data_IF_322757056135
#
_entry.id   IF_322757056135
#
_cell.length_a   1.000
_cell.length_b   1.000
_cell.length_c   1.000
_cell.angle_alpha   90.00
_cell.angle_beta   90.00
_cell.angle_gamma   90.00
#
_symmetry.space_group_name_H-M   'P 1'
#
loop_
_entity.id
_entity.type
_entity.pdbx_description
1 polymer ?
#
# COMPACT_ATOMS: atom_id res chain seq x y z
N UNK A 1 -3.80 21.81 -14.97
CA UNK A 1 -4.19 20.70 -14.27
C UNK A 1 -4.74 21.47 -12.99
N UNK A 2 -5.55 21.90 -11.96
CA UNK A 2 -6.08 23.01 -11.58
C UNK A 2 -5.32 21.73 -10.16
N UNK A 3 -4.51 22.68 -9.55
CA UNK A 3 -3.64 21.82 -8.40
C UNK A 3 -4.95 22.45 -7.14
N UNK A 4 -4.45 20.52 -6.28
CA UNK A 4 -5.53 20.50 -5.11
C UNK A 4 -5.15 22.01 -4.17
N UNK A 5 -6.42 22.19 -4.12
CA UNK A 5 -6.38 23.46 -2.88
C UNK A 5 -6.22 22.99 -2.00
N UNK A 6 -4.91 22.89 -1.58
CA UNK A 6 -4.43 23.03 0.24
C UNK A 6 -4.99 23.75 0.58
N UNK A 7 -5.48 24.95 0.93
CA UNK A 7 -6.03 25.74 1.66
C UNK A 7 -6.87 25.53 3.26
N UNK A 8 -7.52 24.29 3.17
CA UNK A 8 -7.81 23.44 3.96
C UNK A 8 -6.95 22.78 5.22
N UNK A 9 -6.40 22.81 4.54
CA UNK A 9 -5.25 22.17 5.22
C UNK A 9 -4.21 23.17 6.07
N UNK A 10 -3.58 24.20 5.20
CA UNK A 10 -3.01 24.98 5.87
C UNK A 10 -3.38 25.67 7.02
N UNK A 11 -4.57 25.88 6.58
CA UNK A 11 -5.81 26.86 7.87
C UNK A 11 -6.28 25.67 8.70
N UNK A 12 -6.29 24.22 8.97
CA UNK A 12 -6.29 23.41 9.94
C UNK A 12 -4.70 23.77 10.76
N UNK A 13 -3.63 23.99 10.48
CA UNK A 13 -1.93 24.00 11.40
C UNK A 13 -2.01 25.51 11.74
N UNK A 14 -2.71 26.39 10.89
CA UNK A 14 -2.88 27.86 12.03
C UNK A 14 -3.77 28.43 12.65
N UNK A 15 -5.16 27.26 12.40
CA UNK A 15 -6.15 27.10 13.56
C UNK A 15 -5.33 26.45 15.08
N UNK A 16 -4.74 25.85 14.66
CA UNK A 16 -4.18 24.98 16.05
C UNK A 16 -3.22 25.71 16.49
N UNK A 17 -2.28 26.61 16.31
CA UNK A 17 -1.54 27.24 16.79
C UNK A 17 -2.00 28.30 17.14
N UNK A 18 -3.36 28.77 16.82
CA UNK A 18 -3.79 30.11 17.70
C UNK A 18 -4.57 29.34 19.37
N UNK A 19 -5.34 28.21 19.07
CA UNK A 19 -5.95 27.96 20.07
C UNK A 19 -5.57 26.95 21.39
N UNK A 20 -4.67 27.68 21.58
CA UNK A 20 -4.10 27.18 23.02
C UNK A 20 -4.97 27.81 24.00
N UNK A 21 -5.60 28.91 24.23
CA UNK A 21 -5.47 29.85 25.29
C UNK A 21 -7.21 30.16 25.57
N UNK A 22 -8.57 29.78 24.54
CA UNK A 22 -9.65 29.93 25.05
C UNK A 22 -10.80 28.49 24.57
N UNK A 23 -11.10 28.35 25.88
CA UNK A 23 -12.59 27.00 25.59
C UNK A 23 -13.36 27.94 25.75
N UNK A 24 -13.80 27.56 24.28
CA UNK A 24 -15.57 28.08 24.08
C UNK A 24 -16.39 26.81 23.41
N UNK A 25 -17.27 26.91 23.01
CA UNK A 25 -18.37 25.61 23.18
C UNK A 25 -18.13 25.14 21.81
N UNK A 26 -18.58 23.43 21.92
CA UNK A 26 -17.82 22.56 20.51
C UNK A 26 -18.27 23.01 19.37
N UNK A 27 -17.19 23.00 18.77
CA UNK A 27 -17.06 23.51 17.83
C UNK A 27 -17.32 22.29 15.89
N UNK A 28 -18.09 23.21 14.98
CA UNK A 28 -18.48 21.94 13.98
C UNK A 28 -17.27 21.31 13.47
N UNK A 29 -17.48 19.91 13.48
CA UNK A 29 -16.11 19.36 12.33
C UNK A 29 -16.27 19.49 11.05
N UNK A 30 -15.14 19.63 10.27
CA UNK A 30 -15.43 20.26 9.20
C UNK A 30 -16.11 19.09 7.81
N UNK A 31 -17.14 19.39 6.76
CA UNK A 31 -16.75 18.07 6.02
C UNK A 31 -16.02 17.38 6.10
N UNK A 32 -15.53 16.06 5.45
CA UNK A 32 -14.86 15.10 5.31
C UNK A 32 -14.09 14.74 6.55
N UNK A 33 -14.71 15.13 7.90
CA UNK A 33 -14.07 14.22 9.16
C UNK A 33 -14.09 12.95 9.79
N UNK A 34 -13.07 12.44 9.61
CA UNK A 34 -12.60 10.76 9.75
C UNK A 34 -13.86 10.38 10.89
N UNK A 35 -15.47 9.65 10.56
CA UNK A 35 -16.42 9.02 11.80
C UNK A 35 -15.55 8.44 12.55
N UNK A 36 -14.16 7.58 13.07
CA UNK A 36 -13.83 7.16 13.81
C UNK A 36 -12.78 8.17 14.89
N UNK A 37 -12.62 9.45 14.29
CA UNK A 37 -11.94 10.45 15.30
C UNK A 37 -13.27 11.40 15.80
N UNK A 38 -12.77 11.53 17.50
CA UNK A 38 -13.84 12.75 18.19
C UNK A 38 -14.21 13.83 17.78
N UNK A 39 -15.16 14.84 17.93
CA UNK A 39 -14.56 16.51 17.60
C UNK A 39 -13.38 16.63 18.75
N UNK A 40 -12.82 17.96 17.79
CA UNK A 40 -11.64 18.55 18.86
C UNK A 40 -11.64 19.02 20.09
N UNK A 41 -12.92 19.28 20.31
CA UNK A 41 -13.14 19.76 22.11
C UNK A 41 -13.55 18.78 22.49
N UNK A 42 -13.57 17.03 22.22
CA UNK A 42 -13.64 16.05 23.24
C UNK A 42 -12.40 15.79 23.75
N UNK A 43 -12.52 15.57 26.04
CA UNK A 43 -11.34 15.19 25.89
C UNK A 43 -10.35 14.08 25.68
N UNK A 44 -11.32 13.12 24.59
CA UNK A 44 -10.46 11.66 23.75
C UNK A 44 -9.97 11.96 22.56
N UNK A 45 -10.18 13.16 21.84
CA UNK A 45 -10.33 13.48 20.48
C UNK A 45 -8.12 13.49 20.53
N UNK A 46 -7.65 13.40 21.20
CA UNK A 46 -6.37 13.15 21.18
C UNK A 46 -6.08 11.50 20.92
N UNK A 47 -6.86 10.77 21.78
CA UNK A 47 -6.44 9.66 21.73
C UNK A 47 -7.38 9.12 20.35
N UNK A 48 -8.26 9.16 19.89
CA UNK A 48 -8.89 9.03 18.56
C UNK A 48 -8.20 9.62 17.56
N UNK A 49 -7.72 10.31 17.60
CA UNK A 49 -7.12 10.82 16.16
C UNK A 49 -5.74 10.39 16.21
N UNK A 50 -5.12 9.98 17.36
CA UNK A 50 -3.81 9.17 17.47
C UNK A 50 -4.38 7.77 16.96
N UNK A 51 -5.07 6.98 17.47
CA UNK A 51 -5.32 5.70 16.60
C UNK A 51 -5.37 5.76 15.27
N UNK A 52 -6.02 6.53 14.64
CA UNK A 52 -6.66 6.57 13.53
C UNK A 52 -5.71 7.30 12.76
N UNK A 53 -4.42 8.02 12.91
CA UNK A 53 -3.03 8.00 11.79
C UNK A 53 -2.64 6.91 12.32
N UNK A 54 -2.23 6.11 13.51
CA UNK A 54 -1.60 4.56 13.55
C UNK A 54 -1.97 3.64 12.52
N UNK A 55 -3.06 3.73 12.57
CA UNK A 55 -4.12 2.90 10.98
C UNK A 55 -3.64 3.33 9.77
N UNK A 56 -3.57 3.99 9.81
CA UNK A 56 -2.95 5.27 7.91
C UNK A 56 -1.43 4.50 7.80
N UNK A 57 -0.42 4.60 8.74
CA UNK A 57 0.68 4.36 8.90
C UNK A 57 1.19 2.48 8.97
N UNK A 58 2.45 2.37 8.48
CA UNK A 58 2.81 0.91 8.24
C UNK A 58 2.71 0.67 10.00
N UNK A 59 1.96 -0.62 9.98
CA UNK A 59 2.20 -1.50 11.35
C UNK A 59 3.51 -1.20 12.40
N UNK A 60 4.85 -1.72 11.49
CA UNK A 60 5.43 -1.02 12.68
C UNK A 60 5.99 0.20 13.45
N UNK A 61 5.01 0.68 12.53
CA UNK A 61 5.25 2.43 13.72
C UNK A 61 4.72 2.24 14.92
N UNK A 62 4.06 1.53 15.35
CA UNK A 62 3.22 1.06 16.51
C UNK A 62 4.42 0.34 17.47
N UNK A 63 5.48 0.29 17.32
CA UNK A 63 6.83 -0.54 17.64
C UNK A 63 7.91 1.16 18.06
N UNK A 64 7.41 1.78 17.62
CA UNK A 64 8.60 3.58 17.80
C UNK A 64 7.52 3.97 18.75
N UNK A 65 7.88 3.78 19.78
CA UNK A 65 7.49 4.81 21.20
C UNK A 65 7.59 6.09 21.39
N UNK A 66 8.55 6.58 20.66
CA UNK A 66 8.74 8.53 20.79
C UNK A 66 7.92 9.13 19.68
N UNK A 67 7.62 8.45 18.97
CA UNK A 67 6.63 9.50 17.55
C UNK A 67 5.21 8.99 18.16
N UNK A 68 4.69 7.99 18.96
CA UNK A 68 3.50 7.80 18.81
C UNK A 68 3.01 8.95 20.12
N UNK A 69 3.99 9.18 21.48
CA UNK A 69 3.97 10.38 21.98
C UNK A 69 3.82 11.91 21.65
N UNK A 70 4.09 11.77 20.40
CA UNK A 70 3.84 13.35 19.16
C UNK A 70 2.86 13.07 18.26
N UNK A 71 1.43 13.68 19.17
CA UNK A 71 0.27 13.26 18.03
C UNK A 71 0.72 14.53 16.42
N UNK A 72 1.30 15.89 16.80
CA UNK A 72 1.73 16.64 15.29
C UNK A 72 3.01 16.02 14.57
N UNK A 73 3.94 15.67 15.35
CA UNK A 73 4.91 14.63 14.32
C UNK A 73 4.08 13.40 13.81
N UNK A 74 3.07 12.72 14.01
CA UNK A 74 2.55 11.65 13.75
C UNK A 74 1.39 11.51 12.65
N UNK A 75 1.28 13.03 12.38
CA UNK A 75 0.32 13.83 11.89
C UNK A 75 1.18 14.10 10.56
N UNK A 76 2.02 14.86 10.79
CA UNK A 76 3.02 14.63 9.64
C UNK A 76 3.55 13.98 8.63
N UNK A 77 3.57 12.68 9.80
CA UNK A 77 4.38 11.24 9.16
C UNK A 77 2.90 11.01 8.43
N UNK A 78 1.66 10.82 8.69
CA UNK A 78 0.75 9.82 8.40
C UNK A 78 0.39 10.91 6.87
N UNK A 79 0.32 12.59 6.50
CA UNK A 79 -0.20 12.94 5.52
C UNK A 79 1.51 12.48 4.76
N UNK A 80 2.61 12.70 4.48
CA UNK A 80 3.79 12.17 4.23
C UNK A 80 3.40 10.98 3.34
N UNK A 81 3.21 10.05 4.65
CA UNK A 81 2.91 8.81 4.03
C UNK A 81 1.99 8.32 2.48
N UNK A 82 0.45 8.77 2.96
CA UNK A 82 -0.37 9.01 1.77
C UNK A 82 0.16 9.81 0.66
N UNK A 83 0.68 10.85 0.59
CA UNK A 83 1.27 11.59 -0.40
C UNK A 83 2.15 10.69 -1.24
N UNK A 84 3.15 10.05 -0.75
CA UNK A 84 3.80 9.25 -1.16
C UNK A 84 3.33 7.53 -1.82
N UNK A 85 2.70 7.09 -1.07
CA UNK A 85 1.54 5.85 -1.54
C UNK A 85 0.81 6.31 -2.57
N UNK A 86 0.20 7.24 -2.31
CA UNK A 86 -0.57 7.43 -3.51
C UNK A 86 -0.02 8.02 -5.03
N UNK A 87 1.45 8.48 -4.95
CA UNK A 87 1.88 9.13 -5.61
C UNK A 87 3.25 7.72 -6.42
N UNK A 88 3.21 6.32 -5.79
CA UNK A 88 3.79 5.47 -5.96
C UNK A 88 2.61 4.23 -6.16
N UNK A 89 1.52 4.27 -6.16
CA UNK A 89 0.21 3.64 -6.86
C UNK A 89 0.21 4.11 -8.33
N UNK A 90 -0.50 5.56 -7.97
CA UNK A 90 -0.34 6.01 -9.61
C UNK A 90 0.79 5.97 -10.39
N UNK A 91 1.94 5.96 -10.16
CA UNK A 91 3.31 5.43 -10.74
C UNK A 91 2.99 4.12 -11.11
N UNK A 92 2.92 3.48 -10.29
CA UNK A 92 2.71 1.84 -10.58
C UNK A 92 1.61 1.28 -12.00
N UNK A 93 0.21 2.06 -11.62
CA UNK A 93 -0.70 2.05 -12.34
C UNK A 93 -0.53 1.87 -13.92
N UNK A 94 0.23 3.22 -13.70
CA UNK A 94 1.32 3.71 -15.28
C UNK A 94 1.50 3.20 -15.73
N UNK A 95 2.32 2.33 -15.07
CA UNK A 95 3.55 1.47 -15.48
C UNK A 95 3.12 0.01 -15.24
N UNK A 96 2.08 -0.44 -15.16
CA UNK A 96 1.51 -1.82 -15.11
C UNK A 96 0.77 -2.07 -16.69
N UNK A 97 -0.34 -0.66 -16.98
CA UNK A 97 -0.08 -0.52 -18.29
C UNK A 97 0.83 -0.99 -19.59
N UNK A 98 2.14 -1.00 -18.89
CA UNK A 98 3.21 -1.07 -19.81
C UNK A 98 3.49 -2.29 -19.80
N UNK A 99 3.71 -3.31 -19.15
CA UNK A 99 3.88 -4.34 -18.74
C UNK A 99 3.43 -5.52 -18.81
N UNK A 100 2.85 -5.44 -19.95
CA UNK A 100 2.18 -7.17 -19.84
C UNK A 100 3.30 -8.02 -20.31
N UNK A 101 4.19 -8.15 -20.20
CA UNK A 101 5.76 -8.89 -20.24
C UNK A 101 5.61 -9.72 -18.96
N UNK A 102 5.23 -8.53 -17.68
CA UNK A 102 5.48 -9.09 -16.29
C UNK A 102 4.17 -9.51 -16.33
N UNK A 103 2.85 -8.68 -16.47
CA UNK A 103 1.82 -10.02 -16.33
C UNK A 103 1.63 -10.95 -16.99
N UNK A 104 2.23 -11.65 -17.84
CA UNK A 104 2.28 -12.74 -18.86
C UNK A 104 2.95 -13.70 -17.86
N UNK A 105 4.34 -12.67 -17.45
CA UNK A 105 5.22 -14.68 -16.36
C UNK A 105 4.63 -14.33 -15.29
N UNK A 106 3.53 -13.46 -14.39
CA UNK A 106 2.64 -14.62 -13.29
C UNK A 106 1.44 -15.43 -14.06
N UNK A 107 1.82 -15.84 -14.84
CA UNK A 107 0.67 -16.66 -15.47
C UNK A 107 -0.67 -16.31 -16.04
N UNK A 108 -0.98 -15.13 -15.64
CA UNK A 108 -2.20 -14.13 -16.14
C UNK A 108 -1.88 -13.29 -17.64
N UNK A 109 -3.06 -13.88 -18.45
CA UNK A 109 -3.42 -13.17 -19.57
C UNK A 109 -4.40 -11.69 -19.39
N UNK A 110 -4.16 -10.70 -20.20
CA UNK A 110 -4.54 -9.05 -20.33
C UNK A 110 -6.44 -9.54 -20.03
N UNK A 111 -6.63 -10.55 -20.43
CA UNK A 111 -8.21 -10.97 -20.36
C UNK A 111 -8.45 -11.27 -18.78
N UNK A 112 -7.56 -11.67 -18.59
CA UNK A 112 -7.91 -11.57 -16.70
C UNK A 112 -7.87 -10.94 -16.31
N UNK A 113 -7.28 -9.91 -16.48
CA UNK A 113 -7.33 -8.32 -15.64
C UNK A 113 -8.34 -7.90 -15.96
N UNK A 114 -9.35 -8.06 -17.05
CA UNK A 114 -10.58 -7.04 -17.88
C UNK A 114 -11.61 -7.71 -16.53
N UNK A 115 -11.75 -9.13 -16.40
CA UNK A 115 -12.37 -9.99 -15.20
C UNK A 115 -11.98 -9.54 -14.16
N UNK A 116 -11.00 -9.31 -13.43
CA UNK A 116 -10.42 -8.57 -11.89
C UNK A 116 -10.67 -7.21 -11.70
N UNK A 117 -11.25 -6.37 -13.16
CA UNK A 117 -11.76 -4.90 -12.97
C UNK A 117 -13.48 -4.78 -12.34
N UNK A 118 -13.75 -4.24 -11.69
CA UNK A 118 -15.63 -4.51 -11.15
C UNK A 118 -15.76 -3.81 -12.57
N UNK A 119 -16.70 -4.31 -13.21
CA UNK A 119 -17.50 -3.92 -14.23
C UNK A 119 -18.47 -2.74 -13.72
N UNK A 120 -18.52 -2.67 -12.63
CA UNK A 120 -19.84 -1.57 -12.13
C UNK A 120 -19.18 -1.02 -10.64
N UNK A 121 -18.35 0.12 -10.68
CA UNK A 121 -17.90 0.72 -9.70
C UNK A 121 -19.10 1.11 -8.35
N UNK A 122 -19.89 1.20 -8.76
CA UNK A 122 -21.19 1.16 -7.74
C UNK A 122 -21.74 -0.27 -6.97
N UNK A 123 -21.39 -0.81 -7.93
CA UNK A 123 -21.92 -2.23 -6.90
C UNK A 123 -20.95 -2.66 -5.99
N UNK A 124 -21.50 -3.02 -4.93
CA UNK A 124 -20.87 -3.20 -3.53
C UNK A 124 -20.43 -4.52 -3.79
N UNK A 125 -19.01 -5.02 -3.53
CA UNK A 125 -17.90 -6.15 -3.99
C UNK A 125 -19.17 -7.23 -3.17
N UNK A 126 -18.70 -8.37 -4.16
CA UNK A 126 -19.54 -9.74 -3.79
C UNK A 126 -18.69 -10.01 -2.77
N UNK A 127 -19.82 -10.68 -1.53
CA UNK A 127 -19.90 -11.38 -0.34
C UNK A 127 -18.29 -12.00 -0.68
N UNK A 128 -17.06 -11.96 0.52
CA UNK A 128 -16.37 -12.60 0.49
C UNK A 128 -16.47 -14.10 0.32
N UNK A 129 -16.30 -14.83 -0.76
CA UNK A 129 -16.59 -16.06 -1.30
C UNK A 129 -15.96 -16.90 0.27
N UNK A 130 -16.61 -17.27 0.96
CA UNK A 130 -16.25 -18.35 2.07
C UNK A 130 -16.08 -19.47 1.49
N UNK A 131 -14.86 -19.68 1.84
CA UNK A 131 -13.60 -21.19 1.46
C UNK A 131 -12.02 -20.53 0.52
N UNK A 132 -11.96 -22.02 1.11
CA UNK A 132 -10.50 -21.28 0.03
C UNK A 132 -10.25 -20.85 -1.01
N UNK A 133 -9.89 -19.78 -0.98
CA UNK A 133 -9.47 -19.11 -2.70
C UNK A 133 -8.93 -19.95 -3.64
N UNK A 134 -8.62 -19.28 -4.49
CA UNK A 134 -8.33 -19.99 -5.85
C UNK A 134 -6.37 -20.01 -5.63
N UNK A 135 -5.93 -19.08 -4.54
CA UNK A 135 -4.63 -18.37 -4.13
C UNK A 135 -4.36 -19.93 -2.93
N UNK A 136 -4.89 -20.07 -2.56
CA UNK A 136 -4.97 -21.22 -1.38
C UNK A 136 -4.94 -22.59 -1.81
N UNK A 137 -5.85 -22.81 -3.07
CA UNK A 137 -5.72 -23.86 -4.65
C UNK A 137 -4.60 -24.36 -4.62
N UNK A 138 -3.13 -24.22 -4.48
CA UNK A 138 -1.79 -24.38 -4.78
C UNK A 138 -1.48 -25.78 -5.63
N UNK A 139 -2.20 -26.35 -6.55
CA UNK A 139 -1.71 -27.51 -7.27
C UNK A 139 -0.18 -27.31 -7.67
N UNK A 140 0.61 -28.37 -6.83
CA UNK A 140 1.91 -28.27 -6.86
C UNK A 140 2.55 -27.83 -7.91
N UNK A 141 3.34 -26.85 -8.34
CA UNK A 141 4.24 -26.15 -9.22
C UNK A 141 4.68 -27.57 -10.17
N UNK A 142 4.17 -27.66 -11.41
CA UNK A 142 4.92 -28.51 -12.70
C UNK A 142 6.19 -27.98 -12.97
N UNK A 143 6.58 -27.04 -12.50
CA UNK A 143 7.95 -26.29 -12.52
C UNK A 143 8.52 -25.38 -11.33
N UNK A 144 9.35 -25.95 -11.14
CA UNK A 144 10.38 -25.40 -10.01
C UNK A 144 12.05 -24.57 -10.49
N UNK A 145 11.93 -23.32 -10.11
CA UNK A 145 12.58 -22.70 -9.80
C UNK A 145 13.84 -22.92 -8.65
N UNK A 146 15.01 -22.72 -9.04
CA UNK A 146 16.32 -22.31 -8.30
C UNK A 146 17.17 -21.54 -8.59
N UNK A 147 17.80 -20.70 -7.76
CA UNK A 147 18.46 -19.45 -7.79
C UNK A 147 19.57 -19.98 -7.56
N UNK A 148 20.72 -20.15 -8.03
CA UNK A 148 22.30 -20.25 -8.27
C UNK A 148 23.25 -19.20 -8.14
N UNK A 149 24.00 -18.49 -6.95
CA UNK A 149 24.58 -17.73 -6.73
C UNK A 149 26.17 -18.54 -7.71
N UNK A 150 26.73 -17.67 -8.42
CA UNK A 150 27.79 -18.34 -8.74
C UNK A 150 28.55 -17.14 -9.08
N UNK A 151 30.36 -17.55 -8.55
CA UNK A 151 31.64 -16.45 -8.14
C UNK A 151 32.07 -16.09 -10.26
N UNK A 152 31.57 -16.79 -10.88
CA UNK A 152 32.10 -16.56 -12.34
C UNK A 152 31.42 -16.78 -12.87
N UNK A 153 31.07 -16.79 -14.34
CA UNK A 153 30.66 -17.27 -15.64
C UNK A 153 31.09 -18.41 -16.16
N UNK A 154 32.55 -18.79 -15.79
CA UNK A 154 32.36 -20.02 -16.29
C UNK A 154 32.21 -21.39 -15.55
N UNK A 155 31.55 -21.11 -13.96
CA UNK A 155 30.85 -22.07 -13.34
C UNK A 155 29.86 -22.18 -13.35
N UNK A 156 29.02 -20.57 -13.78
CA UNK A 156 27.46 -20.52 -14.53
C UNK A 156 27.27 -21.41 -15.73
N UNK A 157 28.45 -21.56 -16.60
CA UNK A 157 27.91 -22.39 -17.63
C UNK A 157 28.74 -23.88 -17.85
N UNK A 158 29.10 -24.40 -17.02
CA UNK A 158 29.36 -25.40 -16.55
C UNK A 158 28.17 -26.06 -15.62
N UNK A 159 27.67 -25.07 -14.51
CA UNK A 159 26.47 -25.71 -13.84
C UNK A 159 25.58 -26.19 -15.11
N UNK A 160 25.41 -24.89 -15.85
CA UNK A 160 24.03 -24.93 -17.04
C UNK A 160 24.62 -26.21 -18.17
N UNK A 161 25.22 -26.42 -18.45
CA UNK A 161 25.90 -27.90 -19.19
C UNK A 161 25.32 -28.94 -18.48
N UNK A 162 25.95 -29.26 -16.94
CA UNK A 162 25.56 -30.41 -16.44
C UNK A 162 24.07 -30.37 -16.27
N UNK A 163 23.37 -29.75 -15.99
CA UNK A 163 21.95 -29.67 -15.67
C UNK A 163 21.18 -29.90 -16.88
N UNK A 164 21.48 -29.60 -17.81
CA UNK A 164 21.17 -29.69 -19.37
C UNK A 164 21.87 -31.42 -19.67
N UNK A 165 22.52 -31.72 -19.66
CA UNK A 165 23.12 -33.19 -19.39
C UNK A 165 22.39 -34.21 -18.56
N UNK A 166 21.88 -33.64 -18.05
CA UNK A 166 21.04 -34.58 -16.71
C UNK A 166 19.56 -34.47 -17.42
N UNK A 167 19.02 -33.82 -18.31
CA UNK A 167 17.50 -33.85 -18.87
C UNK A 167 16.85 -32.70 -18.24
N UNK A 168 17.80 -32.12 -17.28
CA UNK A 168 16.91 -30.84 -16.86
C UNK A 168 16.66 -29.34 -17.75
N UNK A 169 15.47 -28.81 -18.28
CA UNK A 169 15.26 -27.61 -18.91
C UNK A 169 15.79 -26.61 -17.96
N UNK A 170 17.02 -26.17 -18.18
CA UNK A 170 17.40 -24.42 -17.81
C UNK A 170 17.87 -23.71 -18.42
N UNK A 171 17.88 -22.38 -17.86
CA UNK A 171 17.94 -21.09 -18.18
C UNK A 171 19.09 -20.00 -17.70
N UNK A 172 19.94 -19.47 -18.29
CA UNK A 172 20.28 -18.09 -17.10
C UNK A 172 19.33 -17.02 -17.25
N UNK A 173 18.83 -16.69 -16.22
CA UNK A 173 18.54 -15.44 -15.83
C UNK A 173 19.85 -14.39 -16.06
N UNK A 174 19.58 -13.77 -17.37
CA UNK A 174 20.43 -12.09 -17.17
C UNK A 174 19.76 -11.29 -16.35
#
# INVERSE_FOLDING_TARGET
MRGTDYSAIEAAIEHVETTIEESGPARPTPPGWPAQVLPPDDPGWVHSATSWLLDILPPDYRTHSEIITKPRALAWMAATHVEHYQAAAQRGYRSAAVDLRMLAATGYDPEDVEDLVPRDLDQPPPNPVTGAGPAERVEPPTVWGVVVTCDSEAEQVELLERLSAEGHSVRALM
#
